data_IF_779426061225
#
_entry.id   IF_779426061225
#
_cell.length_a   1.000
_cell.length_b   1.000
_cell.length_c   1.000
_cell.angle_alpha   90.00
_cell.angle_beta   90.00
_cell.angle_gamma   90.00
#
_symmetry.space_group_name_H-M   'P 1'
#
loop_
_entity.id
_entity.type
_entity.pdbx_description
1 polymer ?
#
# COMPACT_ATOMS: atom_id res chain seq x y z
N UNK A 1 -7.46 2.55 -16.39
CA UNK A 1 -7.02 3.52 -15.58
C UNK A 1 -6.30 3.37 -14.57
N UNK A 2 -5.44 4.01 -14.26
CA UNK A 2 -4.48 3.76 -13.05
C UNK A 2 -4.74 4.73 -12.13
N UNK A 3 -4.95 4.44 -11.04
CA UNK A 3 -5.85 5.37 -9.93
C UNK A 3 -5.48 4.55 -8.58
N UNK A 4 -4.51 5.54 -7.24
CA UNK A 4 -4.79 5.03 -6.02
C UNK A 4 -6.08 6.14 -5.02
N UNK A 5 -6.27 5.55 -3.87
CA UNK A 5 -6.79 6.11 -3.15
C UNK A 5 -6.14 6.18 -1.79
N UNK A 6 -6.21 7.42 -0.89
CA UNK A 6 -5.54 7.69 -0.25
C UNK A 6 -6.17 8.45 0.71
N UNK A 7 -6.24 7.48 2.55
CA UNK A 7 -7.38 8.30 3.23
C UNK A 7 -6.40 9.22 4.08
N UNK A 8 -6.99 10.14 4.24
CA UNK A 8 -6.34 11.21 4.95
C UNK A 8 -7.19 11.56 6.25
N UNK A 9 -8.25 10.46 6.69
CA UNK A 9 -8.80 10.80 7.93
C UNK A 9 -8.08 11.18 9.20
N UNK A 10 -6.38 10.05 9.24
CA UNK A 10 -5.70 9.45 10.06
C UNK A 10 -5.10 10.76 10.64
N UNK A 11 -4.51 10.84 12.03
CA UNK A 11 -3.98 11.79 12.21
C UNK A 11 -2.87 12.31 12.45
N UNK A 12 -2.21 11.67 11.71
CA UNK A 12 -1.02 12.17 11.02
C UNK A 12 -1.20 13.18 9.93
N UNK A 13 -2.82 12.66 8.97
CA UNK A 13 -2.71 13.84 7.98
C UNK A 13 -3.98 14.95 8.62
N UNK A 14 -4.22 15.31 9.99
CA UNK A 14 -4.77 16.64 10.08
C UNK A 14 -3.84 17.14 10.97
N UNK A 15 -4.99 18.75 10.66
CA UNK A 15 -5.83 18.93 9.96
C UNK A 15 -5.47 19.11 8.37
N UNK A 16 -6.43 18.59 7.68
CA UNK A 16 -6.19 18.96 6.41
C UNK A 16 -6.19 20.10 5.46
N UNK A 17 -5.24 21.22 5.13
CA UNK A 17 -4.96 22.39 4.29
C UNK A 17 -5.51 22.18 3.22
N UNK A 18 -4.31 21.15 2.81
CA UNK A 18 -3.83 21.26 1.28
C UNK A 18 -3.77 20.03 1.14
N UNK A 19 -4.69 18.75 0.42
CA UNK A 19 -4.33 17.84 0.09
C UNK A 19 -3.11 17.10 -0.68
N UNK A 20 -2.61 18.00 -1.89
CA UNK A 20 -1.31 17.90 -2.34
C UNK A 20 -0.21 18.18 -1.34
N UNK A 21 -0.22 19.19 -0.36
CA UNK A 21 0.67 19.46 0.35
C UNK A 21 0.82 18.18 1.57
N UNK A 22 -0.59 17.60 1.89
CA UNK A 22 -0.44 16.59 2.77
C UNK A 22 -0.52 15.53 2.68
N UNK A 23 -0.41 14.87 1.03
CA UNK A 23 0.13 13.41 -0.03
C UNK A 23 1.67 13.92 0.33
N UNK A 24 2.12 14.70 -0.22
CA UNK A 24 3.51 14.50 -0.60
C UNK A 24 4.56 14.87 0.78
N UNK A 25 4.05 15.45 1.82
CA UNK A 25 5.00 15.86 3.06
C UNK A 25 4.59 15.02 4.20
N UNK A 26 3.27 14.75 4.81
CA UNK A 26 2.67 14.16 5.63
C UNK A 26 1.97 12.40 5.32
N UNK A 27 1.67 12.58 4.61
CA UNK A 27 0.70 11.53 4.37
C UNK A 27 2.24 10.13 4.11
N UNK A 28 1.67 8.54 4.48
CA UNK A 28 2.33 7.56 4.46
C UNK A 28 1.83 6.39 3.45
N UNK A 29 2.49 5.79 3.03
CA UNK A 29 2.51 4.53 2.20
C UNK A 29 1.10 3.29 3.22
N UNK A 30 1.13 3.49 4.23
CA UNK A 30 0.25 2.92 5.10
C UNK A 30 -1.41 3.35 4.61
N UNK A 31 -1.50 4.94 4.50
CA UNK A 31 -2.56 4.89 4.06
C UNK A 31 -2.78 5.27 2.98
N UNK A 32 -2.68 4.48 2.05
CA UNK A 32 -3.38 3.70 0.84
C UNK A 32 -4.35 2.66 1.13
N UNK A 33 -5.15 3.02 0.18
CA UNK A 33 -6.29 1.94 0.88
C UNK A 33 -6.61 1.15 -0.34
N UNK A 34 -6.77 1.44 -1.97
CA UNK A 34 -7.32 0.80 -3.04
C UNK A 34 -6.12 1.60 -3.70
N UNK A 35 -6.15 0.65 -4.60
CA UNK A 35 -4.88 0.44 -5.73
C UNK A 35 -5.63 -0.03 -7.46
N UNK A 36 -5.64 0.78 -8.42
CA UNK A 36 -6.37 0.49 -9.60
C UNK A 36 -4.71 0.19 -10.54
N UNK A 37 -4.62 -0.82 -11.76
CA UNK A 37 -3.97 -0.35 -12.61
C UNK A 37 -4.84 -1.24 -14.09
N UNK A 38 -4.60 -0.38 -14.91
CA UNK A 38 -5.51 -0.59 -15.89
C UNK A 38 -6.55 -0.76 -16.10
N UNK A 39 -7.37 -0.30 -15.29
CA UNK A 39 -9.03 -0.89 -14.34
C UNK A 39 -9.00 -1.73 -13.51
N UNK A 40 -7.89 -3.10 -13.66
CA UNK A 40 -7.66 -4.17 -12.50
C UNK A 40 -7.92 -3.34 -11.13
N UNK A 41 -8.31 -3.59 -9.97
CA UNK A 41 -8.17 -3.06 -8.81
C UNK A 41 -7.36 -4.54 -8.07
N UNK A 42 -5.91 -3.86 -7.60
CA UNK A 42 -4.83 -4.73 -7.34
C UNK A 42 -4.62 -4.52 -5.83
N UNK A 43 -5.37 -3.32 -5.18
CA UNK A 43 -5.51 -3.19 -3.65
C UNK A 43 -6.90 -3.09 -3.39
N UNK A 44 -7.79 -3.36 -2.41
CA UNK A 44 -8.87 -3.31 -1.98
C UNK A 44 -8.81 -3.12 -0.61
N UNK A 45 -9.09 -1.76 0.07
CA UNK A 45 -9.36 -1.97 1.94
C UNK A 45 -8.14 -2.39 2.02
N UNK A 46 -6.78 -2.11 1.38
CA UNK A 46 -5.40 -2.72 2.32
C UNK A 46 -5.57 -4.09 1.93
N UNK A 47 -5.89 -4.77 1.35
CA UNK A 47 -6.15 -6.25 0.91
C UNK A 47 -5.38 -6.70 -0.06
N UNK A 48 -4.57 -7.53 -0.73
CA UNK A 48 -3.80 -7.77 -1.89
C UNK A 48 -4.72 -8.79 -2.66
N UNK A 49 -5.21 -8.13 -3.78
CA UNK A 49 -6.21 -9.04 -4.36
C UNK A 49 -5.71 -9.95 -5.23
N UNK A 50 -4.15 -9.92 -5.84
CA UNK A 50 -3.66 -10.51 -6.89
C UNK A 50 -2.37 -11.32 -6.26
N UNK A 51 -2.07 -11.60 -5.01
CA UNK A 51 -0.52 -11.44 -4.15
C UNK A 51 -1.27 -12.36 -2.79
N UNK A 52 -1.21 -13.33 -3.16
CA UNK A 52 -1.12 -14.67 -1.54
C UNK A 52 0.12 -14.20 -0.42
N UNK A 53 -0.21 -13.41 0.18
CA UNK A 53 0.88 -12.86 1.25
C UNK A 53 1.25 -14.25 1.99
N UNK A 54 0.44 -15.64 2.28
CA UNK A 54 1.02 -15.70 2.95
C UNK A 54 1.81 -17.01 2.39
N UNK A 55 1.96 -17.54 1.15
CA UNK A 55 2.90 -18.07 -0.25
C UNK A 55 4.26 -17.13 -0.71
N UNK A 56 4.00 -15.94 -0.11
CA UNK A 56 4.80 -15.10 -0.78
C UNK A 56 6.03 -14.96 0.43
N UNK A 57 4.93 -15.02 1.85
CA UNK A 57 6.34 -15.26 3.46
C UNK A 57 6.92 -16.40 3.09
N UNK A 58 6.49 -17.67 2.55
CA UNK A 58 6.75 -18.89 3.01
C UNK A 58 8.27 -18.57 1.76
N UNK A 59 8.59 -17.78 0.27
CA UNK A 59 9.06 -17.75 -0.44
C UNK A 59 10.54 -16.88 -0.11
N UNK A 60 9.93 -15.63 0.60
CA UNK A 60 10.79 -15.07 1.48
C UNK A 60 11.82 -15.90 2.33
N UNK A 61 10.89 -17.06 3.61
CA UNK A 61 11.91 -17.44 4.42
C UNK A 61 12.62 -18.33 3.98
N UNK A 62 12.56 -18.97 2.57
CA UNK A 62 13.04 -19.98 1.46
C UNK A 62 14.46 -18.64 1.36
N UNK A 63 14.16 -17.70 0.91
CA UNK A 63 15.53 -16.96 0.14
C UNK A 63 16.34 -16.82 1.47
N UNK A 64 15.67 -16.09 2.46
CA UNK A 64 16.38 -15.85 3.86
C UNK A 64 17.41 -17.39 4.06
N UNK A 65 16.96 -18.68 4.25
CA UNK A 65 17.74 -19.46 4.45
C UNK A 65 18.79 -19.46 3.29
N UNK A 66 18.61 -19.71 1.82
CA UNK A 66 19.47 -19.91 1.27
C UNK A 66 21.02 -18.24 0.79
N UNK A 67 20.35 -17.42 1.48
CA UNK A 67 21.44 -16.35 1.55
C UNK A 67 22.01 -16.47 2.70
N UNK A 68 21.69 -17.16 3.92
CA UNK A 68 22.55 -17.38 5.51
C UNK A 68 23.41 -18.75 5.27
N UNK A 69 23.45 -19.33 3.89
CA UNK A 69 24.34 -20.73 3.77
C UNK A 69 25.19 -19.79 2.72
#
# INVERSE_FOLDING_TARGET
ADVIAIDLTYLETQPLYCPVSQIVYAASRQQVTDVWVAGKRLLKQRRLTTINIDDLKVKIAEWQHRLST
#
